data_IF_234965334996
#
_entry.id   IF_234965334996
#
_cell.length_a   1.000
_cell.length_b   1.000
_cell.length_c   1.000
_cell.angle_alpha   90.00
_cell.angle_beta   90.00
_cell.angle_gamma   90.00
#
_symmetry.space_group_name_H-M   'P 1'
#
loop_
_entity.id
_entity.type
_entity.pdbx_description
1 polymer ?
#
# COMPACT_ATOMS: atom_id res chain seq x y z
N UNK A 1 -14.37 28.64 47.23
CA UNK A 1 -14.96 28.41 46.22
C UNK A 1 -14.61 28.97 44.89
N UNK A 2 -14.20 28.31 44.08
CA UNK A 2 -14.09 28.94 42.83
C UNK A 2 -14.99 28.58 41.49
N UNK A 3 -15.30 28.79 41.05
CA UNK A 3 -16.15 28.45 39.91
C UNK A 3 -15.39 28.58 38.42
N UNK A 4 -15.48 27.93 37.62
CA UNK A 4 -14.65 28.20 36.05
C UNK A 4 -15.57 27.95 35.49
N UNK A 5 -15.94 29.15 34.31
CA UNK A 5 -16.62 28.67 33.02
C UNK A 5 -15.50 27.57 32.06
N UNK A 6 -16.26 26.30 32.05
CA UNK A 6 -16.01 24.99 31.26
C UNK A 6 -16.91 25.04 29.40
N UNK A 7 -15.83 24.66 28.86
CA UNK A 7 -16.37 23.99 27.42
C UNK A 7 -17.81 22.88 28.08
N UNK A 8 -18.90 23.65 27.15
CA UNK A 8 -20.07 22.70 27.48
C UNK A 8 -20.17 21.39 26.35
N UNK A 9 -19.56 21.09 25.31
CA UNK A 9 -19.68 20.25 24.16
C UNK A 9 -18.29 19.86 24.29
N UNK A 10 -18.08 18.68 23.80
CA UNK A 10 -17.24 18.11 23.36
C UNK A 10 -17.01 17.26 22.07
N UNK A 11 -16.53 17.22 20.72
CA UNK A 11 -16.57 16.24 19.58
C UNK A 11 -15.19 15.79 19.18
N UNK A 12 -14.89 14.47 19.12
CA UNK A 12 -13.32 14.03 19.08
C UNK A 12 -14.27 13.41 17.50
N UNK A 13 -13.74 13.08 16.48
CA UNK A 13 -13.53 12.84 15.40
C UNK A 13 -11.83 11.74 15.33
N UNK A 14 -12.05 10.40 14.68
CA UNK A 14 -10.99 9.76 14.40
C UNK A 14 -11.39 8.92 12.74
N UNK A 15 -10.04 8.03 12.24
CA UNK A 15 -10.36 7.63 11.15
C UNK A 15 -9.79 6.08 11.10
N UNK A 16 -10.46 5.19 10.62
CA UNK A 16 -10.01 3.46 11.09
C UNK A 16 -9.98 3.32 9.16
N UNK A 17 -8.72 2.77 8.67
CA UNK A 17 -8.80 2.27 7.14
C UNK A 17 -10.12 1.38 6.86
N UNK A 18 -10.29 0.45 7.95
CA UNK A 18 -10.88 -0.48 7.58
C UNK A 18 -12.60 -0.40 7.45
N UNK A 19 -12.80 0.48 8.44
CA UNK A 19 -14.15 1.64 8.12
C UNK A 19 -13.96 2.57 7.14
N UNK A 20 -13.62 2.76 6.19
CA UNK A 20 -13.48 4.09 5.54
C UNK A 20 -14.72 5.37 5.16
N UNK A 21 -15.94 4.63 5.09
CA UNK A 21 -16.81 5.47 5.00
C UNK A 21 -17.64 5.44 6.12
N UNK A 22 -17.24 4.93 6.94
CA UNK A 22 -17.87 5.23 9.06
C UNK A 22 -17.57 6.96 9.23
N UNK A 23 -18.56 7.45 9.42
CA UNK A 23 -18.06 8.68 10.17
C UNK A 23 -17.82 8.75 12.15
N UNK A 24 -16.56 8.59 11.96
CA UNK A 24 -16.02 8.41 13.44
C UNK A 24 -15.40 9.38 14.25
N UNK A 25 -17.41 10.12 14.24
CA UNK A 25 -17.57 11.40 15.10
C UNK A 25 -18.59 11.39 16.40
N UNK A 26 -17.79 11.53 17.41
CA UNK A 26 -18.76 10.96 18.26
C UNK A 26 -18.94 12.48 19.51
N UNK A 27 -20.07 13.11 19.61
CA UNK A 27 -20.38 14.34 20.60
C UNK A 27 -20.47 13.81 21.85
N UNK A 28 -19.85 14.53 22.56
CA UNK A 28 -20.56 14.52 24.40
C UNK A 28 -20.88 15.66 24.71
N UNK A 29 -22.39 15.91 25.23
CA UNK A 29 -22.47 17.67 26.24
C UNK A 29 -22.19 17.50 27.38
N UNK A 30 -21.92 18.98 28.39
CA UNK A 30 -21.87 18.50 29.81
C UNK A 30 -23.14 18.65 30.31
N UNK A 31 -22.65 17.70 31.66
CA UNK A 31 -23.99 17.72 32.94
C UNK A 31 -24.17 18.97 33.80
N UNK A 32 -23.00 19.71 33.16
CA UNK A 32 -22.97 21.20 34.24
C UNK A 32 -23.18 22.00 33.17
N UNK A 33 -24.63 22.87 33.00
CA UNK A 33 -25.06 24.09 32.05
C UNK A 33 -24.62 25.24 32.70
N UNK A 34 -24.25 26.29 32.44
CA UNK A 34 -23.75 27.43 33.19
C UNK A 34 -23.12 28.64 32.23
N UNK A 35 -23.76 29.54 32.41
CA UNK A 35 -23.43 30.65 31.32
C UNK A 35 -23.64 30.51 29.64
N UNK A 36 -24.12 29.94 29.46
CA UNK A 36 -24.52 28.93 27.90
C UNK A 36 -23.81 28.47 27.43
N UNK A 37 -22.84 27.86 28.27
CA UNK A 37 -21.39 26.93 27.67
C UNK A 37 -21.73 26.06 27.07
N UNK A 38 -23.30 25.44 26.98
CA UNK A 38 -23.22 24.73 25.96
C UNK A 38 -23.14 24.55 24.69
N UNK A 39 -22.64 26.14 24.41
CA UNK A 39 -22.13 26.60 23.04
C UNK A 39 -20.99 26.60 22.97
N UNK A 40 -20.34 26.50 23.65
CA UNK A 40 -18.53 26.82 23.59
C UNK A 40 -18.42 24.72 23.69
N UNK A 41 -17.95 24.67 22.05
CA UNK A 41 -17.49 23.36 21.94
C UNK A 41 -15.95 23.30 21.81
N UNK A 42 -15.09 21.94 22.49
CA UNK A 42 -13.92 21.74 22.00
C UNK A 42 -14.03 20.36 20.72
N UNK A 43 -13.52 20.68 19.88
CA UNK A 43 -12.96 19.73 18.90
C UNK A 43 -11.60 19.33 18.31
N UNK A 44 -11.30 18.14 18.32
CA UNK A 44 -10.03 17.29 18.28
C UNK A 44 -9.89 16.25 17.47
N UNK A 45 -8.99 16.40 16.55
CA UNK A 45 -8.81 14.97 15.50
C UNK A 45 -6.73 14.70 15.90
N UNK A 46 -6.69 13.84 15.91
CA UNK A 46 -7.42 12.58 16.41
C UNK A 46 -7.78 12.18 17.67
N UNK A 47 -9.01 11.63 18.14
CA UNK A 47 -9.73 11.44 19.05
C UNK A 47 -8.80 9.79 19.94
N UNK A 48 -7.64 9.22 18.91
CA UNK A 48 -7.10 8.25 19.44
C UNK A 48 -7.63 7.16 20.16
N UNK A 49 -8.97 6.44 19.96
CA UNK A 49 -9.55 5.59 19.92
C UNK A 49 -9.79 4.51 19.32
N UNK A 50 -9.26 4.95 17.91
CA UNK A 50 -9.64 3.81 16.49
C UNK A 50 -7.97 3.12 16.68
N UNK A 51 -6.97 3.70 16.95
CA UNK A 51 -5.75 3.13 16.83
C UNK A 51 -5.46 1.93 18.18
N UNK A 52 -6.29 2.11 19.11
CA UNK A 52 -6.14 1.50 20.14
C UNK A 52 -6.83 -0.24 19.62
N UNK A 53 -6.98 -0.51 18.35
CA UNK A 53 -7.86 -1.83 17.53
C UNK A 53 -6.45 -2.32 16.71
N UNK A 54 -5.57 -2.81 17.39
CA UNK A 54 -4.33 -3.58 16.65
C UNK A 54 -4.49 -5.01 15.57
N UNK A 55 -5.74 -5.35 16.13
CA UNK A 55 -6.09 -6.86 15.71
C UNK A 55 -7.44 -6.22 15.01
N UNK A 56 -8.23 -4.87 14.60
CA UNK A 56 -9.05 -4.38 14.16
C UNK A 56 -10.49 -5.25 13.74
N UNK A 57 -10.19 -6.14 12.52
CA UNK A 57 -10.79 -7.18 12.37
C UNK A 57 -11.72 -8.28 13.55
N UNK A 58 -10.98 -8.44 14.54
CA UNK A 58 -11.49 -9.01 15.41
C UNK A 58 -12.32 -8.32 16.56
N UNK A 59 -12.35 -6.99 15.89
CA UNK A 59 -13.13 -6.09 17.46
C UNK A 59 -13.51 -5.06 16.87
N UNK A 60 -13.57 -4.59 15.13
CA UNK A 60 -14.33 -3.55 14.72
C UNK A 60 -15.08 -2.95 15.43
N UNK A 61 -16.56 -4.09 15.65
CA UNK A 61 -17.55 -3.35 16.85
C UNK A 61 -17.56 -2.50 17.40
N UNK A 62 -16.13 -2.70 18.41
CA UNK A 62 -15.75 -1.77 19.86
C UNK A 62 -15.17 -0.61 19.28
N UNK A 63 -15.08 -0.17 18.35
CA UNK A 63 -14.68 0.85 18.05
C UNK A 63 -14.99 2.45 18.02
N UNK A 64 -16.31 2.37 18.09
CA UNK A 64 -17.35 2.75 18.23
C UNK A 64 -17.73 3.75 19.75
N UNK A 65 -18.21 2.09 20.30
CA UNK A 65 -17.99 2.27 21.60
C UNK A 65 -17.01 3.23 22.65
N UNK A 66 -15.78 2.24 22.19
CA UNK A 66 -14.47 3.29 22.40
C UNK A 66 -14.47 4.09 22.58
N UNK A 67 -14.89 4.84 21.45
CA UNK A 67 -14.96 6.39 20.52
C UNK A 67 -16.10 7.00 21.82
N UNK A 68 -17.32 6.87 21.86
CA UNK A 68 -18.13 7.32 22.64
C UNK A 68 -17.70 7.28 24.02
N UNK A 69 -16.74 6.21 24.95
CA UNK A 69 -16.15 6.23 26.44
C UNK A 69 -15.46 7.59 26.14
N UNK A 70 -14.34 7.87 25.44
CA UNK A 70 -13.26 8.36 25.15
C UNK A 70 -13.78 9.92 25.22
N UNK A 71 -14.70 10.04 24.52
CA UNK A 71 -15.37 11.63 24.50
C UNK A 71 -16.13 11.71 25.62
N UNK A 72 -16.94 10.95 26.15
CA UNK A 72 -17.90 10.80 27.48
C UNK A 72 -16.00 11.79 28.62
N UNK A 73 -15.62 10.68 28.62
CA UNK A 73 -13.97 11.20 29.69
C UNK A 73 -13.30 12.03 29.11
N UNK A 74 -13.44 12.79 28.59
CA UNK A 74 -12.97 13.72 28.08
C UNK A 74 -13.48 15.35 28.64
N UNK A 75 -15.25 14.74 28.42
CA UNK A 75 -16.26 15.88 28.88
C UNK A 75 -15.90 15.94 30.61
N UNK A 76 -16.00 14.31 31.34
CA UNK A 76 -16.15 14.24 32.28
C UNK A 76 -14.81 15.01 32.78
N UNK A 77 -13.93 15.37 32.05
CA UNK A 77 -12.38 15.72 32.56
C UNK A 77 -12.58 17.16 32.94
N UNK A 78 -13.42 18.17 31.89
CA UNK A 78 -13.65 19.39 32.07
C UNK A 78 -14.59 20.09 33.12
N UNK A 79 -15.36 18.89 33.45
CA UNK A 79 -16.54 18.95 34.35
C UNK A 79 -15.89 19.03 35.94
N UNK A 80 -14.75 17.79 35.87
CA UNK A 80 -14.25 17.81 37.47
C UNK A 80 -13.70 19.49 37.57
N UNK A 81 -13.11 19.99 36.55
CA UNK A 81 -12.26 21.63 37.08
C UNK A 81 -13.22 22.63 36.97
N UNK A 82 -14.42 22.26 37.11
CA UNK A 82 -15.45 23.63 36.60
C UNK A 82 -15.92 24.25 38.48
N UNK A 83 -15.95 23.51 39.45
CA UNK A 83 -16.57 23.88 40.48
C UNK A 83 -14.82 23.45 41.88
N UNK A 84 -14.16 24.13 42.27
CA UNK A 84 -13.20 23.71 42.85
C UNK A 84 -13.33 24.10 44.63
N UNK A 85 -12.87 23.72 45.97
CA UNK A 85 -13.66 24.14 46.84
C UNK A 85 -11.96 24.00 48.09
N UNK A 86 -11.90 25.06 48.14
CA UNK A 86 -10.28 25.48 49.29
C UNK A 86 -11.25 25.28 50.50
N UNK A 87 -10.69 24.70 51.38
CA UNK A 87 -11.11 24.44 52.89
C UNK A 87 -9.51 24.15 53.75
N UNK A 88 -9.97 24.67 55.05
CA UNK A 88 -8.93 24.38 56.27
C UNK A 88 -9.66 23.65 57.25
N UNK A 89 -9.14 22.01 57.93
CA UNK A 89 -9.16 21.94 58.75
C UNK A 89 -8.58 21.05 59.75
N UNK A 90 -8.58 20.59 61.19
CA UNK A 90 -8.11 19.70 62.21
C UNK A 90 -8.38 18.52 61.81
N UNK A 91 -8.93 17.76 60.79
CA UNK A 91 -8.76 16.50 60.71
C UNK A 91 -7.80 15.52 60.38
N UNK A 92 -7.21 15.18 61.50
CA UNK A 92 -5.86 14.30 60.85
C UNK A 92 -6.30 12.93 59.73
N UNK A 93 -7.38 12.43 59.50
CA UNK A 93 -7.73 11.45 59.10
C UNK A 93 -8.37 11.86 57.51
N UNK A 94 -8.01 13.27 56.80
CA UNK A 94 -8.03 13.63 55.16
C UNK A 94 -7.14 13.13 54.40
N UNK A 95 -7.19 12.51 53.58
CA UNK A 95 -6.06 11.89 52.60
C UNK A 95 -6.97 12.22 51.11
N UNK A 96 -6.14 12.95 50.27
CA UNK A 96 -6.53 13.13 49.01
C UNK A 96 -6.88 11.56 48.77
N UNK A 97 -7.98 11.39 47.51
CA UNK A 97 -8.94 10.62 47.17
C UNK A 97 -9.93 10.10 48.29
N UNK A 98 -10.28 11.07 49.26
CA UNK A 98 -11.38 10.13 50.10
C UNK A 98 -12.14 11.02 50.04
N UNK A 99 -13.60 10.31 50.47
CA UNK A 99 -14.88 11.49 50.61
C UNK A 99 -15.03 11.92 51.97
N UNK A 100 -15.12 13.01 52.42
CA UNK A 100 -16.25 12.99 53.63
C UNK A 100 -17.39 13.36 52.86
N UNK A 101 -18.19 13.64 54.65
CA UNK A 101 -19.57 14.94 54.50
C UNK A 101 -19.65 16.21 55.33
N UNK A 102 -19.78 17.20 54.92
CA UNK A 102 -19.55 18.30 55.37
C UNK A 102 -21.24 18.47 55.78
N UNK A 103 -21.77 19.06 57.59
CA UNK A 103 -22.46 19.05 58.18
C UNK A 103 -22.27 20.17 58.67
N UNK A 104 -23.37 21.04 59.20
CA UNK A 104 -23.67 22.62 59.72
C UNK A 104 -23.00 23.58 59.37
N UNK A 105 -22.86 23.06 57.96
CA UNK A 105 -22.64 24.48 57.27
C UNK A 105 -23.20 25.64 56.72
N UNK A 106 -23.29 27.02 57.45
CA UNK A 106 -23.87 28.23 56.89
C UNK A 106 -24.52 28.14 55.38
N UNK A 107 -24.49 28.12 54.70
CA UNK A 107 -24.95 27.37 53.04
C UNK A 107 -25.38 25.93 53.37
N UNK A 108 -26.79 25.90 53.07
CA UNK A 108 -27.22 24.28 53.52
C UNK A 108 -27.00 23.95 52.32
N UNK A 109 -27.22 23.94 51.08
CA UNK A 109 -26.42 23.49 49.84
C UNK A 109 -24.92 22.76 49.93
N UNK A 110 -24.45 23.13 50.68
CA UNK A 110 -22.80 22.73 50.64
C UNK A 110 -22.87 21.45 51.65
N UNK A 111 -24.02 21.18 52.65
CA UNK A 111 -23.52 20.32 53.60
C UNK A 111 -24.22 18.95 52.81
N UNK A 112 -22.95 18.32 51.90
CA UNK A 112 -23.18 16.92 51.15
C UNK A 112 -22.00 16.59 50.94
N UNK A 113 -21.56 15.32 50.22
CA UNK A 113 -20.62 14.64 50.18
C UNK A 113 -19.27 15.48 49.00
N UNK A 114 -18.46 15.37 49.71
CA UNK A 114 -17.20 16.23 48.89
C UNK A 114 -16.19 15.12 48.98
N UNK A 115 -15.27 15.24 46.89
CA UNK A 115 -14.22 14.65 47.35
C UNK A 115 -12.93 14.94 47.17
N UNK A 116 -12.24 14.86 48.40
CA UNK A 116 -10.92 15.16 48.64
C UNK A 116 -9.94 15.15 47.35
N UNK A 117 -9.13 16.08 46.63
CA UNK A 117 -8.40 16.00 45.34
C UNK A 117 -6.79 16.14 45.47
N UNK A 118 -7.09 17.67 46.72
CA UNK A 118 -5.57 17.78 47.46
C UNK A 118 -5.34 17.65 49.12
N UNK A 119 -4.96 17.46 49.30
CA UNK A 119 -5.01 17.60 50.57
C UNK A 119 -3.25 18.04 51.60
N UNK A 120 -2.80 19.33 52.08
CA UNK A 120 -1.72 19.44 52.43
C UNK A 120 -2.00 19.62 53.87
N UNK A 121 -0.95 18.77 54.99
CA UNK A 121 -0.92 18.40 56.32
C UNK A 121 0.35 19.82 56.60
N UNK A 122 0.43 20.05 58.03
CA UNK A 122 0.82 21.27 58.97
C UNK A 122 1.23 20.61 59.96
N UNK A 123 2.08 20.22 61.17
CA UNK A 123 1.95 20.00 62.03
C UNK A 123 3.45 21.15 62.91
N UNK A 124 3.02 20.94 63.90
CA UNK A 124 3.98 21.57 64.97
C UNK A 124 4.22 20.95 66.13
N UNK A 125 5.23 20.46 66.54
CA UNK A 125 5.56 19.94 68.11
C UNK A 125 6.68 20.77 68.32
N UNK A 126 5.90 21.65 69.76
CA UNK A 126 6.81 22.21 70.60
C UNK A 126 7.32 21.87 71.75
N UNK A 127 7.74 21.60 72.11
CA UNK A 127 8.77 21.21 73.54
C UNK A 127 7.89 21.48 74.47
N UNK A 128 6.49 21.45 75.19
CA UNK A 128 5.68 22.06 76.26
C UNK A 128 6.36 21.41 77.61
N UNK A 129 7.67 21.33 77.84
CA UNK A 129 8.15 20.86 79.25
C UNK A 129 9.23 22.10 79.50
N UNK A 130 9.37 23.35 79.33
CA UNK A 130 10.05 24.21 79.38
C UNK A 130 9.37 25.88 79.48
N UNK A 131 8.12 25.51 78.97
CA UNK A 131 7.66 26.97 78.89
C UNK A 131 5.84 27.11 79.51
N UNK A 132 5.31 27.77 79.86
CA UNK A 132 4.01 27.50 80.50
C UNK A 132 3.83 27.99 79.16
N UNK A 133 3.52 28.57 78.37
CA UNK A 133 3.34 28.60 76.77
C UNK A 133 2.72 27.74 75.97
N UNK A 134 1.21 27.23 75.72
CA UNK A 134 0.66 26.45 75.10
C UNK A 134 0.76 27.18 73.41
N UNK A 135 1.31 26.29 73.09
CA UNK A 135 1.48 26.12 71.68
C UNK A 135 0.02 26.57 71.23
N UNK A 136 0.39 27.54 70.09
CA UNK A 136 -1.68 27.64 69.15
C UNK A 136 -1.52 26.48 68.26
N UNK A 137 -2.45 25.58 68.64
CA UNK A 137 -2.87 24.22 67.27
C UNK A 137 -2.04 23.26 66.76
N UNK A 138 -1.50 22.16 67.64
CA UNK A 138 0.03 21.49 67.13
C UNK A 138 -0.39 20.66 65.78
N UNK A 139 -1.85 20.91 64.93
CA UNK A 139 -2.00 20.32 63.88
C UNK A 139 -2.98 21.00 63.11
N UNK A 140 -3.21 21.79 61.60
CA UNK A 140 -3.77 21.77 60.39
C UNK A 140 -3.67 21.23 59.25
N UNK A 141 -4.76 21.46 58.35
CA UNK A 141 -4.57 21.15 56.97
C UNK A 141 -5.27 22.13 55.90
N UNK A 142 -4.77 22.09 54.69
CA UNK A 142 -5.70 23.12 53.85
C UNK A 142 -5.70 21.93 52.61
N UNK A 143 -6.87 21.62 52.12
CA UNK A 143 -7.34 20.73 51.35
C UNK A 143 -8.48 21.52 50.28
N UNK A 144 -8.07 20.64 49.21
CA UNK A 144 -8.80 21.49 47.92
C UNK A 144 -10.11 19.71 47.70
N UNK A 145 -11.40 20.41 47.64
CA UNK A 145 -12.61 19.23 46.65
C UNK A 145 -13.38 19.93 45.98
N UNK A 146 -13.92 18.39 45.50
CA UNK A 146 -14.96 19.22 44.13
C UNK A 146 -15.92 18.11 44.48
N UNK A 147 -17.42 18.51 44.78
CA UNK A 147 -18.38 17.58 44.82
C UNK A 147 -18.44 16.15 44.51
N UNK A 148 -18.51 14.97 45.44
CA UNK A 148 -18.30 13.50 45.33
C UNK A 148 -19.12 13.15 44.22
N UNK A 149 -20.28 13.74 43.51
CA UNK A 149 -21.31 13.25 42.49
C UNK A 149 -20.36 13.64 41.27
N UNK A 150 -19.22 14.81 40.93
CA UNK A 150 -18.60 14.60 39.69
C UNK A 150 -17.20 13.61 39.62
N UNK A 151 -17.92 13.00 38.86
CA UNK A 151 -16.67 12.01 38.42
C UNK A 151 -14.64 12.55 38.32
N UNK A 152 -14.09 12.65 39.27
CA UNK A 152 -13.09 13.50 39.00
C UNK A 152 -11.88 12.17 38.08
N UNK A 153 -11.36 13.06 37.12
CA UNK A 153 -10.15 12.74 35.75
C UNK A 153 -9.25 13.32 36.06
N UNK A 154 -8.21 12.89 35.89
CA UNK A 154 -6.75 14.06 36.18
C UNK A 154 -6.69 14.68 34.89
N UNK A 155 -6.05 15.41 34.62
CA UNK A 155 -5.58 16.49 33.71
C UNK A 155 -4.58 16.06 32.58
N UNK A 156 -4.56 15.92 31.40
CA UNK A 156 -3.54 15.50 30.34
C UNK A 156 -2.22 16.06 30.49
N UNK A 157 -1.62 16.45 31.93
CA UNK A 157 -0.40 17.46 31.54
C UNK A 157 0.68 16.55 31.22
N UNK A 158 1.06 15.23 31.61
CA UNK A 158 1.84 14.68 30.77
C UNK A 158 1.79 14.63 29.15
N UNK A 159 3.02 15.62 29.29
CA UNK A 159 3.26 15.45 27.06
C UNK A 159 3.72 14.01 26.35
N UNK A 160 2.77 13.42 25.83
CA UNK A 160 2.40 12.56 24.84
C UNK A 160 3.84 12.80 23.78
N UNK A 161 4.47 11.25 23.70
CA UNK A 161 5.86 10.72 23.24
C UNK A 161 6.06 11.54 21.54
N UNK A 162 6.15 12.24 21.04
CA UNK A 162 6.40 12.36 19.64
C UNK A 162 7.35 11.97 18.74
N UNK A 163 7.40 11.62 17.89
CA UNK A 163 8.52 10.98 16.83
C UNK A 163 8.32 12.23 16.08
N UNK A 164 9.97 13.10 15.94
CA UNK A 164 9.78 13.85 15.15
C UNK A 164 9.90 14.09 13.36
N UNK A 165 10.29 12.53 13.06
CA UNK A 165 10.24 12.58 11.95
C UNK A 165 10.65 10.86 11.45
N UNK A 166 10.72 10.46 9.92
CA UNK A 166 11.00 9.24 9.81
C UNK A 166 12.01 7.92 10.43
N UNK A 167 11.66 7.20 10.30
CA UNK A 167 12.95 6.41 10.81
C UNK A 167 12.69 5.03 9.89
N UNK A 168 14.10 4.27 9.89
CA UNK A 168 14.36 3.04 8.77
C UNK A 168 14.38 2.09 10.07
N UNK A 169 13.30 0.85 9.58
CA UNK A 169 13.18 -0.51 9.69
C UNK A 169 13.51 -1.61 8.83
N UNK A 170 13.71 -2.80 9.29
CA UNK A 170 14.35 -4.03 8.46
C UNK A 170 12.94 -5.01 8.37
N UNK A 171 12.18 -4.84 7.22
CA UNK A 171 10.88 -5.79 7.33
C UNK A 171 11.31 -7.23 7.64
N UNK A 172 10.46 -7.89 8.58
CA UNK A 172 10.51 -8.79 9.17
C UNK A 172 9.29 -9.86 8.75
N UNK A 173 9.15 -10.96 9.04
CA UNK A 173 8.16 -12.35 8.89
C UNK A 173 8.26 -13.66 9.32
N UNK A 174 7.60 -14.20 9.16
CA UNK A 174 7.60 -15.62 9.63
C UNK A 174 8.95 -16.88 8.93
N UNK A 175 9.37 -17.32 10.19
CA UNK A 175 10.65 -17.80 9.82
C UNK A 175 10.56 -18.75 8.43
N UNK A 176 11.32 -18.52 6.96
CA UNK A 176 11.41 -19.37 6.06
C UNK A 176 10.43 -18.97 4.76
N UNK A 177 9.38 -17.67 5.10
CA UNK A 177 8.92 -16.87 4.46
C UNK A 177 10.00 -15.51 3.74
N UNK A 178 9.90 -15.30 2.45
CA UNK A 178 10.45 -13.99 2.00
C UNK A 178 9.54 -12.65 1.28
N UNK A 179 8.62 -13.36 1.73
CA UNK A 179 7.16 -12.17 1.47
C UNK A 179 6.19 -12.39 2.44
N UNK A 180 5.60 -11.90 3.38
CA UNK A 180 4.73 -12.42 4.74
C UNK A 180 4.20 -10.98 4.67
N UNK A 181 3.05 -10.82 4.00
CA UNK A 181 1.72 -9.44 4.05
C UNK A 181 0.76 -9.91 4.46
N UNK A 182 -0.42 -9.52 5.03
CA UNK A 182 -1.49 -9.52 5.27
C UNK A 182 -2.30 -9.61 4.35
N UNK A 183 -3.74 -9.31 4.29
CA UNK A 183 -5.06 -9.01 2.86
C UNK A 183 -5.05 -7.08 2.68
N UNK A 184 -4.60 -6.58 3.46
CA UNK A 184 -4.09 -5.02 3.23
C UNK A 184 -2.61 -4.86 2.60
N UNK A 185 -1.82 -6.07 2.57
CA UNK A 185 -0.47 -5.45 1.94
C UNK A 185 0.50 -4.91 2.93
N UNK A 186 0.16 -5.51 3.99
CA UNK A 186 0.50 -4.37 5.27
C UNK A 186 1.22 -5.65 5.72
N UNK A 187 3.17 -4.92 6.29
CA UNK A 187 4.23 -5.76 6.83
C UNK A 187 4.78 -5.37 8.18
N UNK A 188 5.36 -6.56 8.67
CA UNK A 188 6.22 -5.99 10.06
C UNK A 188 7.61 -6.08 9.72
N UNK A 189 7.81 -4.68 10.88
CA UNK A 189 9.32 -4.50 10.79
C UNK A 189 10.08 -4.64 12.32
N UNK A 190 11.01 -4.60 12.12
CA UNK A 190 11.73 -4.49 13.26
C UNK A 190 12.80 -3.00 13.24
N UNK A 191 12.21 -2.19 14.39
CA UNK A 191 12.94 -1.03 14.40
C UNK A 191 14.60 -1.31 15.10
N UNK A 192 15.11 0.08 14.65
CA UNK A 192 16.88 -0.47 15.61
C UNK A 192 16.85 -0.14 16.90
N UNK A 193 15.80 0.67 17.12
CA UNK A 193 15.86 0.72 18.93
C UNK A 193 15.18 -0.10 19.91
N UNK A 194 14.51 -1.36 18.89
CA UNK A 194 13.89 -2.21 19.71
C UNK A 194 14.77 -3.17 19.98
N UNK A 195 14.69 -2.68 21.37
CA UNK A 195 15.82 -4.00 21.63
C UNK A 195 15.38 -5.60 22.57
N UNK A 196 14.20 -5.57 22.36
CA UNK A 196 13.32 -6.87 23.00
C UNK A 196 12.43 -7.53 21.64
N UNK A 197 12.21 -6.70 20.66
CA UNK A 197 12.69 -7.89 19.13
C UNK A 197 12.83 -8.98 18.91
N UNK A 198 12.59 -10.16 18.62
CA UNK A 198 13.78 -10.75 17.65
C UNK A 198 13.56 -11.12 16.29
N UNK A 199 13.24 -10.07 15.46
CA UNK A 199 13.05 -10.08 13.90
C UNK A 199 12.76 -11.11 13.71
N UNK A 200 11.46 -11.58 14.01
CA UNK A 200 10.41 -12.38 13.76
C UNK A 200 9.14 -11.87 13.56
N UNK A 201 8.01 -12.84 12.85
CA UNK A 201 6.80 -12.21 13.01
C UNK A 201 6.12 -11.50 13.75
N UNK A 202 6.24 -11.53 15.72
CA UNK A 202 5.97 -10.59 16.38
C UNK A 202 6.63 -9.24 16.97
N UNK A 203 7.32 -9.00 16.08
CA UNK A 203 8.29 -7.98 16.25
C UNK A 203 7.70 -6.51 16.49
N UNK A 204 6.40 -6.70 15.48
CA UNK A 204 5.57 -5.10 15.70
C UNK A 204 4.15 -5.90 15.01
N UNK A 205 3.04 -4.43 15.46
CA UNK A 205 1.88 -4.72 14.85
C UNK A 205 2.30 -4.27 13.26
N UNK A 206 0.95 -4.40 12.06
CA UNK A 206 0.98 -4.94 10.94
C UNK A 206 0.73 -3.28 10.51
N UNK A 207 2.13 -2.77 9.51
CA UNK A 207 2.23 -1.89 9.54
C UNK A 207 1.87 -1.31 7.78
N UNK A 208 0.99 -0.78 7.29
CA UNK A 208 0.81 -0.08 6.23
C UNK A 208 1.68 0.56 4.93
N UNK A 209 1.92 0.06 3.74
CA UNK A 209 2.66 0.44 2.82
C UNK A 209 2.44 1.36 2.10
N UNK A 210 2.70 3.11 1.78
CA UNK A 210 2.36 3.50 0.69
C UNK A 210 2.56 3.08 -0.74
N UNK A 211 1.75 2.97 -1.80
CA UNK A 211 2.41 2.79 -3.01
C UNK A 211 2.00 4.33 -3.88
N UNK A 212 2.85 3.91 -5.29
CA UNK A 212 2.93 5.26 -5.55
C UNK A 212 1.66 5.63 -6.05
N UNK A 213 0.92 4.24 -6.57
CA UNK A 213 -1.15 4.24 -7.26
C UNK A 213 -1.72 3.01 -6.72
N UNK A 214 -2.47 3.99 -5.96
CA UNK A 214 -3.62 3.02 -4.85
C UNK A 214 -4.98 2.97 -5.11
N UNK A 215 -5.91 2.34 -6.51
CA UNK A 215 -7.31 2.47 -6.41
C UNK A 215 -8.25 1.43 -5.79
N UNK A 216 -9.37 1.85 -6.24
CA UNK A 216 -10.57 0.12 -5.65
C UNK A 216 -9.73 -1.07 -6.22
N UNK A 217 -9.38 -2.02 -6.32
CA UNK A 217 -8.48 -3.10 -6.59
C UNK A 217 -7.91 -2.66 -7.96
N UNK A 218 -7.44 -1.49 -8.47
CA UNK A 218 -6.36 -1.52 -9.57
C UNK A 218 -5.46 -0.61 -8.88
N UNK A 219 -4.22 -0.53 -9.22
CA UNK A 219 -3.01 0.62 -8.97
C UNK A 219 -1.29 0.17 -9.53
N UNK A 220 -0.67 -0.05 -8.56
CA UNK A 220 0.67 -0.36 -8.07
C UNK A 220 0.97 -0.90 -7.34
N UNK A 221 1.58 -2.26 -6.88
CA UNK A 221 1.61 -2.92 -5.78
C UNK A 221 3.45 -3.46 -5.94
N UNK A 222 4.10 -3.26 -4.75
CA UNK A 222 5.41 -3.55 -4.42
C UNK A 222 5.74 -3.58 -3.27
N UNK A 223 5.40 -4.92 -2.29
CA UNK A 223 5.00 -5.34 -1.92
C UNK A 223 7.08 -5.07 -0.80
N UNK A 224 7.49 -4.85 0.05
CA UNK A 224 8.84 -5.44 0.59
C UNK A 224 8.99 -6.33 1.55
N UNK A 225 9.98 -7.13 0.54
CA UNK A 225 10.28 -8.39 1.52
C UNK A 225 10.68 -8.38 2.69
N UNK A 226 11.09 -9.45 3.44
CA UNK A 226 11.44 -9.65 5.21
C UNK A 226 13.24 -9.42 4.21
N UNK A 227 13.82 -8.79 5.03
CA UNK A 227 15.44 -8.41 5.17
C UNK A 227 15.55 -6.45 4.06
N UNK A 228 14.21 -6.54 3.98
CA UNK A 228 14.50 -4.83 2.95
C UNK A 228 14.40 -3.73 4.01
N UNK A 229 15.15 -2.94 4.10
CA UNK A 229 15.05 -1.93 4.70
C UNK A 229 13.95 -1.17 4.06
N UNK A 230 13.13 -0.28 5.05
CA UNK A 230 12.13 0.82 4.77
C UNK A 230 11.83 2.06 5.35
N UNK A 231 11.43 2.73 5.23
CA UNK A 231 11.55 4.38 5.88
C UNK A 231 10.29 4.70 6.03
N UNK A 232 9.65 4.44 7.45
CA UNK A 232 8.63 4.50 8.46
C UNK A 232 8.16 6.43 8.68
N UNK A 233 7.25 6.59 8.48
CA UNK A 233 6.53 7.36 9.33
C UNK A 233 5.73 7.06 10.74
N UNK A 234 5.06 8.44 10.93
CA UNK A 234 4.17 8.03 12.04
C UNK A 234 3.14 9.07 12.08
N UNK A 235 1.54 8.93 11.62
CA UNK A 235 0.64 9.80 11.84
C UNK A 235 0.66 10.78 13.01
N UNK A 236 0.69 11.82 12.58
CA UNK A 236 0.53 13.05 13.58
C UNK A 236 1.49 12.62 14.56
N UNK A 237 2.80 12.20 14.18
CA UNK A 237 4.16 11.97 14.68
C UNK A 237 3.85 10.83 16.22
N UNK A 238 2.94 10.32 16.11
CA UNK A 238 2.39 8.88 17.33
C UNK A 238 3.15 8.06 17.11
N UNK A 239 4.29 7.39 17.87
CA UNK A 239 5.04 6.06 17.95
C UNK A 239 4.07 5.13 17.63
N UNK A 240 2.57 5.29 18.51
CA UNK A 240 1.38 4.28 18.20
C UNK A 240 1.10 4.18 16.43
N UNK A 241 1.38 4.93 15.61
CA UNK A 241 0.47 4.72 14.30
C UNK A 241 1.65 4.89 13.41
N UNK A 242 2.82 4.00 12.94
CA UNK A 242 3.39 3.85 12.10
C UNK A 242 2.74 3.51 10.29
N UNK A 243 3.69 4.03 9.35
CA UNK A 243 2.82 3.83 7.83
C UNK A 243 4.50 3.42 7.41
N UNK A 244 4.64 3.26 6.27
CA UNK A 244 5.75 2.90 5.29
C UNK A 244 5.71 3.77 3.89
N UNK A 245 6.26 4.61 4.09
CA UNK A 245 6.25 5.76 2.89
C UNK A 245 7.50 5.51 2.11
N UNK A 246 8.28 4.66 1.86
CA UNK A 246 9.56 4.19 0.99
C UNK A 246 10.31 3.09 0.94
N UNK A 247 11.35 2.93 0.77
CA UNK A 247 12.18 1.93 0.82
C UNK A 247 13.73 2.67 0.48
N UNK A 248 14.55 1.97 1.15
CA UNK A 248 16.01 2.47 0.57
C UNK A 248 17.02 1.28 0.34
N UNK A 249 17.97 1.79 -0.53
CA UNK A 249 19.05 0.69 -0.68
C UNK A 249 20.25 0.98 0.28
N UNK A 250 21.10 -0.35 1.21
CA UNK A 250 21.96 -0.04 1.49
C UNK A 250 22.94 -1.29 0.93
N UNK A 251 23.91 -1.59 2.08
CA UNK A 251 25.45 -1.88 1.87
C UNK A 251 25.10 -3.67 1.40
N UNK A 252 24.18 -4.20 2.31
CA UNK A 252 23.34 -5.66 2.29
C UNK A 252 22.43 -5.83 0.99
N UNK A 253 21.37 -4.68 0.59
CA UNK A 253 20.45 -4.48 -0.33
C UNK A 253 21.07 -3.48 -1.91
N UNK A 254 22.32 -3.57 -2.30
CA UNK A 254 22.36 -2.59 -3.11
C UNK A 254 21.21 -2.46 -4.36
N UNK A 255 21.93 -1.46 -4.77
CA UNK A 255 20.87 -1.16 -6.10
C UNK A 255 21.10 -2.17 -7.37
N UNK A 256 20.34 -2.02 -8.23
CA UNK A 256 20.18 -3.30 -9.66
C UNK A 256 21.41 -2.74 -10.90
N UNK A 257 21.50 -1.73 -10.48
CA UNK A 257 22.77 -1.49 -11.42
C UNK A 257 23.68 -1.06 -10.89
N UNK A 258 24.96 -1.67 -11.24
CA UNK A 258 25.86 -1.23 -10.82
C UNK A 258 26.25 0.72 -10.98
N UNK A 259 26.73 1.30 -9.96
CA UNK A 259 26.60 2.97 -9.61
C UNK A 259 28.15 3.52 -9.04
N UNK A 260 28.44 4.03 -9.68
CA UNK A 260 28.22 5.35 -10.59
C UNK A 260 27.72 5.24 -11.81
N UNK A 261 28.74 3.94 -12.60
CA UNK A 261 28.99 3.40 -14.07
C UNK A 261 27.59 3.59 -14.69
N UNK A 262 26.50 3.07 -14.12
CA UNK A 262 24.94 3.41 -15.02
C UNK A 262 23.80 4.22 -14.45
N UNK A 263 24.36 5.57 -14.38
CA UNK A 263 23.62 6.36 -13.82
C UNK A 263 22.55 6.97 -14.50
N UNK A 264 22.56 6.61 -15.63
CA UNK A 264 21.73 6.83 -16.48
C UNK A 264 20.25 5.87 -17.09
N UNK A 265 20.50 4.52 -16.18
CA UNK A 265 19.59 3.33 -16.41
C UNK A 265 18.35 3.94 -15.24
N UNK A 266 17.26 3.35 -15.86
CA UNK A 266 16.15 3.59 -15.12
C UNK A 266 15.05 2.60 -14.96
N UNK A 267 14.85 2.02 -14.09
CA UNK A 267 13.80 0.81 -14.64
C UNK A 267 13.35 -0.04 -13.17
N UNK A 268 12.25 -0.96 -13.50
CA UNK A 268 11.99 -2.20 -12.67
C UNK A 268 12.87 -3.52 -12.96
N UNK A 269 13.48 -3.77 -11.84
CA UNK A 269 14.04 -5.34 -11.58
C UNK A 269 13.45 -6.45 -10.40
N UNK A 270 12.78 -7.04 -11.09
CA UNK A 270 12.23 -7.69 -9.92
C UNK A 270 12.72 -9.35 -9.57
N UNK A 271 12.35 -10.20 -8.62
CA UNK A 271 13.37 -11.05 -8.55
C UNK A 271 11.76 -12.59 -8.15
N UNK A 272 12.10 -13.69 -8.71
CA UNK A 272 11.72 -15.02 -8.72
C UNK A 272 11.31 -15.46 -7.03
N UNK A 273 10.58 -15.89 -6.62
CA UNK A 273 10.28 -16.05 -5.36
C UNK A 273 9.16 -17.28 -5.00
N UNK A 274 9.49 -18.17 -4.01
CA UNK A 274 10.59 -18.18 -3.54
C UNK A 274 12.03 -18.98 -3.49
N UNK A 275 12.92 -18.51 -3.36
CA UNK A 275 14.44 -19.26 -3.75
C UNK A 275 14.92 -18.71 -5.13
N UNK A 276 14.48 -17.36 -5.44
CA UNK A 276 15.25 -17.03 -7.11
C UNK A 276 16.44 -16.43 -6.55
N UNK A 277 17.41 -16.76 -7.27
CA UNK A 277 18.72 -16.43 -7.80
C UNK A 277 19.15 -14.81 -8.19
N UNK A 278 19.88 -14.78 -8.41
CA UNK A 278 20.63 -13.03 -9.24
C UNK A 278 20.41 -13.51 -10.54
N UNK A 279 19.95 -14.76 -11.65
CA UNK A 279 19.44 -14.76 -12.66
C UNK A 279 18.01 -14.47 -12.82
N UNK A 280 17.39 -15.13 -11.76
CA UNK A 280 15.89 -15.42 -12.20
C UNK A 280 15.39 -13.98 -11.77
N UNK A 281 14.82 -13.42 -12.82
CA UNK A 281 13.84 -11.94 -12.98
C UNK A 281 13.04 -11.70 -13.74
N UNK A 282 12.64 -10.72 -13.90
CA UNK A 282 11.69 -9.99 -14.60
C UNK A 282 12.46 -8.72 -14.81
N UNK A 283 12.29 -8.09 -15.93
CA UNK A 283 12.92 -6.22 -15.86
C UNK A 283 12.28 -5.27 -16.73
N UNK A 284 11.60 -4.45 -16.51
CA UNK A 284 11.29 -3.13 -17.74
C UNK A 284 12.70 -2.42 -17.40
N UNK A 285 13.66 -1.87 -18.11
CA UNK A 285 14.77 -0.88 -17.78
C UNK A 285 15.16 -0.23 -19.20
N UNK A 286 15.12 1.46 -18.69
CA UNK A 286 15.01 2.36 -20.04
C UNK A 286 17.01 3.05 -19.70
N UNK A 287 17.46 3.12 -21.36
CA UNK A 287 19.19 3.18 -21.26
C UNK A 287 18.52 4.62 -21.56
N UNK A 288 19.41 5.98 -21.15
CA UNK A 288 19.09 6.94 -21.16
C UNK A 288 20.58 7.84 -21.61
N UNK A 289 21.69 7.13 -22.07
CA UNK A 289 23.10 7.41 -22.22
C UNK A 289 22.73 7.81 -23.63
N UNK A 290 22.81 9.09 -24.07
CA UNK A 290 23.01 9.17 -25.45
C UNK A 290 23.62 8.63 -26.82
N UNK A 291 22.86 7.95 -27.52
CA UNK A 291 23.46 7.29 -29.12
C UNK A 291 23.43 6.07 -28.46
N UNK A 292 23.48 5.80 -27.59
CA UNK A 292 23.10 4.32 -26.89
C UNK A 292 21.88 3.84 -26.08
N UNK A 293 20.74 4.92 -26.08
CA UNK A 293 19.63 4.39 -25.98
C UNK A 293 19.05 3.27 -26.37
N UNK A 294 18.24 2.26 -25.33
CA UNK A 294 17.96 0.86 -25.09
C UNK A 294 16.47 0.82 -24.20
N UNK A 295 15.77 0.24 -24.67
CA UNK A 295 14.59 0.02 -23.70
C UNK A 295 14.66 -1.95 -23.96
N UNK A 296 15.24 -2.75 -22.08
CA UNK A 296 14.97 -3.82 -22.46
C UNK A 296 14.03 -4.19 -21.81
N UNK A 297 13.25 -5.65 -22.02
CA UNK A 297 11.97 -5.93 -21.34
C UNK A 297 12.53 -7.63 -21.38
N UNK A 298 12.32 -7.93 -20.24
CA UNK A 298 13.03 -9.52 -19.83
C UNK A 298 11.47 -10.19 -18.99
N UNK A 299 11.19 -11.26 -19.51
CA UNK A 299 10.64 -12.50 -18.99
C UNK A 299 11.06 -13.55 -18.70
N UNK A 300 11.21 -13.98 -17.38
CA UNK A 300 11.97 -14.94 -16.53
C UNK A 300 11.42 -16.44 -17.12
N UNK A 301 10.07 -16.57 -17.43
CA UNK A 301 9.37 -17.46 -17.93
C UNK A 301 8.70 -17.39 -19.11
N UNK A 302 7.69 -16.51 -19.19
CA UNK A 302 6.48 -16.55 -20.15
C UNK A 302 6.50 -14.83 -20.13
N UNK A 303 5.99 -14.58 -21.24
CA UNK A 303 5.59 -13.12 -22.03
C UNK A 303 4.33 -12.85 -22.68
N UNK A 304 3.33 -12.32 -22.19
CA UNK A 304 1.70 -12.20 -22.26
C UNK A 304 1.78 -11.18 -22.96
N UNK A 305 1.66 -10.93 -24.28
CA UNK A 305 0.97 -9.24 -24.64
C UNK A 305 -0.47 -9.15 -25.43
N UNK A 306 -1.40 -8.42 -24.87
CA UNK A 306 -3.12 -8.74 -25.15
C UNK A 306 -3.04 -6.78 -25.27
N UNK A 307 -3.33 -7.01 -26.83
CA UNK A 307 -4.11 -5.62 -27.42
C UNK A 307 -5.49 -5.97 -27.72
N UNK A 308 -6.45 -5.02 -27.40
CA UNK A 308 -7.64 -5.09 -27.46
C UNK A 308 -8.28 -4.51 -28.95
N UNK A 309 -7.63 -3.56 -29.33
CA UNK A 309 -7.43 -3.22 -30.75
C UNK A 309 -6.29 -3.18 -31.72
N UNK A 310 -5.94 -2.28 -32.13
CA UNK A 310 -4.91 -1.48 -32.65
C UNK A 310 -3.77 -2.25 -32.04
N UNK A 311 -2.49 -2.89 -32.86
CA UNK A 311 -0.86 -2.54 -32.74
C UNK A 311 -0.68 -2.19 -33.76
N UNK A 312 0.32 -1.56 -33.79
CA UNK A 312 1.32 -0.50 -34.61
C UNK A 312 2.82 -0.77 -34.50
N UNK A 313 3.66 -1.31 -35.39
CA UNK A 313 5.51 -1.21 -34.89
C UNK A 313 5.66 -0.72 -36.32
N UNK A 314 6.87 0.16 -35.83
CA UNK A 314 7.78 0.91 -36.49
C UNK A 314 8.98 0.48 -36.43
N UNK A 315 10.00 0.37 -36.89
CA UNK A 315 11.30 -0.01 -36.80
C UNK A 315 12.43 0.80 -37.60
N UNK A 316 12.86 1.65 -37.25
CA UNK A 316 13.75 2.44 -38.20
C UNK A 316 14.98 1.96 -39.03
N UNK A 317 15.13 1.01 -37.45
CA UNK A 317 16.64 0.01 -38.39
C UNK A 317 16.19 -1.45 -38.89
N UNK A 318 16.79 -2.40 -38.26
CA UNK A 318 16.55 -3.61 -38.82
C UNK A 318 15.61 -4.22 -37.22
N UNK A 319 14.92 -5.34 -37.82
CA UNK A 319 14.29 -6.45 -36.89
C UNK A 319 14.82 -7.90 -37.42
N UNK A 320 15.37 -8.43 -35.94
CA UNK A 320 15.50 -9.76 -35.72
C UNK A 320 14.55 -10.32 -34.90
N UNK A 321 14.08 -11.75 -34.95
CA UNK A 321 13.08 -12.36 -34.31
C UNK A 321 13.76 -13.73 -34.26
N UNK A 322 14.48 -14.45 -33.05
CA UNK A 322 14.54 -15.55 -32.84
C UNK A 322 13.64 -16.39 -32.15
N UNK A 323 13.13 -17.65 -32.39
CA UNK A 323 12.23 -18.53 -32.15
C UNK A 323 12.54 -20.38 -32.15
N UNK A 324 13.05 -20.63 -30.38
CA UNK A 324 14.43 -21.80 -30.60
C UNK A 324 13.16 -22.99 -31.41
N UNK A 325 11.80 -22.69 -30.89
CA UNK A 325 11.14 -23.88 -31.36
C UNK A 325 10.06 -23.40 -32.51
N UNK A 326 8.47 -23.46 -31.93
CA UNK A 326 7.77 -23.43 -32.62
C UNK A 326 6.99 -22.00 -32.59
N UNK A 327 6.70 -21.33 -33.86
CA UNK A 327 6.11 -20.10 -34.09
C UNK A 327 4.51 -20.50 -34.60
N UNK A 328 3.52 -19.75 -34.36
CA UNK A 328 2.13 -19.91 -35.15
C UNK A 328 1.61 -18.57 -35.18
N UNK A 329 1.12 -18.35 -36.64
CA UNK A 329 0.66 -16.61 -36.89
C UNK A 329 -0.93 -17.01 -37.23
N UNK A 330 -2.02 -16.56 -36.38
CA UNK A 330 -3.26 -16.62 -36.65
C UNK A 330 -3.92 -15.54 -37.20
N UNK A 331 -4.54 -15.31 -38.47
CA UNK A 331 -5.03 -14.15 -39.06
C UNK A 331 -6.60 -14.75 -38.92
N UNK A 332 -7.49 -14.74 -38.25
CA UNK A 332 -8.74 -15.35 -37.90
C UNK A 332 -9.35 -14.78 -39.04
N UNK A 333 -9.88 -13.82 -39.41
CA UNK A 333 -10.90 -12.74 -40.07
C UNK A 333 -9.91 -11.59 -40.87
N UNK A 334 -9.97 -11.36 -42.28
CA UNK A 334 -9.55 -10.43 -42.96
C UNK A 334 -8.29 -10.78 -43.62
N UNK A 335 -7.05 -10.66 -43.81
CA UNK A 335 -6.28 -10.86 -45.00
C UNK A 335 -4.39 -10.36 -44.33
N UNK A 336 -3.85 -11.13 -44.50
CA UNK A 336 -2.17 -11.06 -44.28
C UNK A 336 -1.64 -10.70 -45.52
N UNK A 337 -0.94 -9.38 -45.20
CA UNK A 337 -0.63 -8.61 -46.31
C UNK A 337 1.04 -8.51 -46.25
N UNK A 338 2.29 -9.24 -47.29
CA UNK A 338 3.15 -8.98 -46.83
C UNK A 338 3.71 -8.53 -48.14
N UNK A 339 4.70 -7.00 -47.55
CA UNK A 339 5.43 -6.28 -48.93
C UNK A 339 6.53 -6.30 -48.98
N UNK A 340 7.34 -6.27 -49.86
CA UNK A 340 8.95 -5.80 -50.02
C UNK A 340 9.19 -5.12 -50.50
N UNK A 341 8.88 -3.86 -50.36
CA UNK A 341 9.31 -3.15 -51.76
C UNK A 341 10.63 -2.62 -52.43
N UNK A 342 11.79 -3.41 -51.91
CA UNK A 342 12.85 -2.87 -51.84
C UNK A 342 13.94 -4.38 -51.53
N UNK A 343 14.53 -5.00 -52.55
CA UNK A 343 15.19 -6.28 -51.71
C UNK A 343 14.56 -7.29 -51.80
N UNK A 344 15.30 -8.29 -51.14
CA UNK A 344 14.85 -10.00 -51.23
C UNK A 344 14.08 -10.57 -50.34
N UNK A 345 13.51 -11.25 -50.36
CA UNK A 345 12.31 -12.62 -49.83
C UNK A 345 13.37 -13.64 -49.88
N UNK A 346 13.78 -14.08 -48.88
CA UNK A 346 14.15 -15.48 -48.36
C UNK A 346 13.94 -16.16 -47.66
N UNK A 347 13.46 -17.19 -48.41
CA UNK A 347 13.18 -18.47 -47.16
C UNK A 347 13.61 -19.73 -47.33
N UNK A 348 14.35 -20.49 -46.06
CA UNK A 348 14.72 -21.72 -46.51
C UNK A 348 14.50 -22.78 -45.07
N UNK A 349 14.03 -23.69 -45.64
CA UNK A 349 13.58 -25.20 -44.95
C UNK A 349 15.00 -26.06 -44.96
N UNK A 350 15.37 -26.04 -44.07
CA UNK A 350 16.48 -26.90 -44.31
C UNK A 350 16.54 -29.10 -43.77
N UNK A 351 15.25 -28.85 -43.33
CA UNK A 351 14.78 -30.34 -43.14
C UNK A 351 13.28 -29.98 -42.33
N UNK A 352 12.45 -30.97 -43.35
CA UNK A 352 10.74 -31.27 -43.44
C UNK A 352 10.40 -30.87 -44.76
N UNK A 353 9.18 -30.06 -44.83
CA UNK A 353 8.17 -29.75 -45.84
C UNK A 353 7.54 -28.33 -45.96
N UNK A 354 7.99 -27.48 -46.58
CA UNK A 354 7.17 -26.10 -47.17
C UNK A 354 5.43 -26.66 -47.75
N UNK A 355 4.36 -26.00 -47.19
CA UNK A 355 3.02 -27.11 -47.42
C UNK A 355 1.91 -25.62 -48.06
N UNK A 356 1.76 -25.18 -48.78
CA UNK A 356 0.72 -24.07 -48.78
C UNK A 356 -0.62 -24.95 -49.32
N UNK A 357 -1.84 -24.86 -48.42
CA UNK A 357 -3.32 -25.31 -48.64
C UNK A 357 -4.19 -24.06 -49.05
N UNK A 358 -5.17 -23.64 -50.01
CA UNK A 358 -5.79 -23.19 -50.61
C UNK A 358 -7.12 -24.01 -50.72
N UNK A 359 -8.03 -24.00 -49.82
CA UNK A 359 -8.83 -25.14 -49.57
C UNK A 359 -10.35 -24.12 -50.44
N UNK A 360 -10.36 -22.76 -50.79
CA UNK A 360 -11.54 -22.31 -51.38
C UNK A 360 -10.45 -21.73 -52.22
N UNK A 361 -10.70 -20.95 -53.60
CA UNK A 361 -9.64 -20.12 -54.51
C UNK A 361 -8.57 -20.42 -55.41
N UNK A 362 -8.05 -19.97 -55.43
CA UNK A 362 -6.41 -19.90 -56.25
C UNK A 362 -5.51 -19.16 -55.85
N UNK A 363 -4.27 -19.43 -56.54
CA UNK A 363 -2.52 -19.54 -56.35
C UNK A 363 -2.18 -18.35 -57.48
N UNK A 364 -1.62 -17.43 -57.67
CA UNK A 364 -1.51 -16.58 -58.68
C UNK A 364 0.30 -16.60 -58.33
N UNK A 365 1.30 -17.02 -59.48
CA UNK A 365 2.49 -17.08 -59.24
C UNK A 365 3.00 -15.87 -60.33
N UNK A 366 3.09 -14.58 -60.20
CA UNK A 366 3.49 -13.59 -61.29
C UNK A 366 5.06 -13.33 -61.27
N UNK A 367 5.73 -13.26 -62.01
CA UNK A 367 7.29 -13.27 -62.40
C UNK A 367 7.49 -12.43 -63.82
N UNK A 368 6.85 -11.53 -63.64
CA UNK A 368 7.02 -10.75 -65.48
C UNK A 368 7.87 -10.20 -66.08
N UNK A 369 9.68 -10.46 -64.99
CA UNK A 369 10.57 -10.17 -65.58
C UNK A 369 11.56 -11.39 -65.65
N UNK A 370 11.33 -12.05 -64.45
CA UNK A 370 12.67 -13.24 -64.06
C UNK A 370 12.04 -13.99 -64.13
N UNK A 371 12.94 -14.94 -63.58
CA UNK A 371 12.50 -16.92 -63.77
C UNK A 371 11.77 -17.83 -63.02
N UNK A 372 10.90 -18.25 -63.25
CA UNK A 372 10.72 -19.15 -62.09
C UNK A 372 11.04 -20.22 -63.00
N UNK A 373 12.27 -20.66 -61.62
CA UNK A 373 12.94 -21.73 -62.03
C UNK A 373 12.29 -23.29 -60.73
N UNK A 374 12.04 -24.11 -61.20
CA UNK A 374 11.68 -25.45 -60.22
C UNK A 374 12.79 -26.44 -60.49
N UNK A 375 13.43 -26.85 -59.49
CA UNK A 375 14.54 -27.70 -59.52
C UNK A 375 14.42 -28.62 -58.42
N UNK A 376 13.49 -29.62 -59.18
CA UNK A 376 13.05 -30.75 -58.32
C UNK A 376 13.25 -32.43 -58.98
N UNK A 377 13.45 -33.29 -58.76
CA UNK A 377 13.22 -34.87 -59.01
C UNK A 377 12.32 -35.40 -59.02
N UNK A 378 11.16 -34.60 -59.17
CA UNK A 378 9.69 -34.57 -59.53
C UNK A 378 8.95 -33.24 -59.45
N UNK A 379 8.27 -33.30 -60.39
CA UNK A 379 7.34 -32.14 -60.39
C UNK A 379 5.92 -33.15 -60.64
N UNK A 380 4.52 -33.12 -59.83
CA UNK A 380 3.16 -33.49 -60.08
C UNK A 380 2.22 -32.37 -60.03
N UNK A 381 1.74 -32.05 -60.96
CA UNK A 381 0.11 -31.78 -61.32
C UNK A 381 -0.85 -32.25 -62.08
N UNK A 382 -1.59 -32.04 -60.85
CA UNK A 382 -2.96 -32.89 -60.96
C UNK A 382 -4.11 -32.06 -61.36
N UNK A 383 -4.93 -31.74 -62.51
CA UNK A 383 -5.37 -30.93 -62.59
C UNK A 383 -6.86 -31.64 -63.32
N UNK A 384 -8.34 -31.40 -61.99
CA UNK A 384 -8.81 -32.27 -63.05
C UNK A 384 -10.09 -32.33 -64.32
N UNK A 385 -9.60 -30.60 -64.70
CA UNK A 385 -10.37 -30.23 -65.54
C UNK A 385 -8.97 -29.69 -67.09
N UNK A 386 -8.25 -29.61 -66.37
CA UNK A 386 -7.02 -28.81 -67.35
C UNK A 386 -6.11 -28.49 -66.89
N UNK A 387 -5.33 -28.65 -67.89
CA UNK A 387 -3.71 -28.28 -67.33
C UNK A 387 -3.32 -27.52 -68.46
N UNK A 388 -2.70 -26.26 -69.05
CA UNK A 388 -2.00 -25.68 -69.93
C UNK A 388 -0.68 -24.92 -69.73
N UNK A 389 0.08 -25.38 -70.40
CA UNK A 389 1.13 -24.75 -70.92
C UNK A 389 1.36 -23.64 -71.58
N UNK A 390 2.49 -22.66 -71.88
CA UNK A 390 2.11 -21.46 -72.85
C UNK A 390 3.34 -20.88 -72.88
N UNK A 391 3.88 -20.74 -74.13
CA UNK A 391 5.42 -20.17 -74.54
C UNK A 391 5.06 -19.66 -75.70
N UNK A 392 4.85 -18.40 -75.36
CA UNK A 392 4.52 -17.48 -76.71
C UNK A 392 3.24 -17.55 -77.59
N UNK A 393 3.41 -17.74 -79.27
CA UNK A 393 2.25 -18.52 -79.51
C UNK A 393 2.10 -19.85 -80.01
N UNK A 394 3.00 -20.47 -79.14
CA UNK A 394 3.24 -21.95 -78.92
C UNK A 394 1.91 -22.80 -77.26
N UNK A 395 1.59 -23.71 -77.28
CA UNK A 395 0.75 -24.11 -76.06
C UNK A 395 0.77 -25.35 -76.34
N UNK A 396 0.71 -26.04 -74.97
CA UNK A 396 -0.01 -27.64 -74.81
C UNK A 396 -0.97 -27.33 -73.78
N UNK A 397 -2.49 -28.29 -74.16
CA UNK A 397 -3.11 -28.17 -72.94
C UNK A 397 -3.79 -29.59 -73.18
N UNK A 398 -3.86 -29.89 -72.15
CA UNK A 398 -4.29 -31.40 -71.61
C UNK A 398 -5.59 -30.94 -70.69
N UNK A 399 -6.77 -32.26 -71.25
CA UNK A 399 -7.49 -32.24 -70.46
C UNK A 399 -7.91 -33.80 -70.40
N UNK A 400 -8.96 -34.24 -69.58
CA UNK A 400 -9.63 -35.46 -68.80
C UNK A 400 -9.34 -36.35 -70.53
N UNK A 401 -9.74 -35.90 -71.67
CA UNK A 401 -10.47 -36.87 -72.84
C UNK A 401 -9.17 -36.22 -73.84
N UNK A 402 -8.44 -35.20 -73.86
CA UNK A 402 -7.09 -35.39 -74.64
C UNK A 402 -6.01 -34.39 -74.58
N UNK A 403 -4.56 -34.05 -75.30
CA UNK A 403 -3.87 -33.66 -75.45
C UNK A 403 -3.87 -32.67 -76.73
N UNK A 404 -3.80 -31.26 -76.58
CA UNK A 404 -3.71 -30.34 -77.71
C UNK A 404 -3.01 -29.54 -78.02
N UNK A 405 -1.82 -29.86 -78.96
CA UNK A 405 -0.59 -29.27 -79.25
C UNK A 405 -0.74 -28.15 -79.97
N UNK A 406 -0.39 -26.71 -79.97
CA UNK A 406 -0.34 -25.71 -80.72
C UNK A 406 1.03 -25.34 -80.78
N UNK A 407 1.25 -24.99 -81.83
CA UNK A 407 2.91 -24.77 -82.33
C UNK A 407 3.01 -23.92 -83.68
N UNK A 408 3.77 -22.60 -84.14
CA UNK A 408 3.95 -22.87 -85.55
C UNK A 408 4.88 -23.21 -86.18
N UNK A 409 5.31 -24.41 -85.67
CA UNK A 409 6.17 -25.48 -85.59
C UNK A 409 6.11 -26.40 -85.08
N UNK A 410 6.02 -27.91 -84.72
CA UNK A 410 5.78 -29.16 -84.27
C UNK A 410 6.84 -29.99 -85.33
N UNK A 411 7.70 -30.49 -84.29
CA UNK A 411 9.25 -31.24 -84.82
C UNK A 411 8.56 -33.10 -83.85
N UNK A 412 8.30 -33.38 -84.78
CA UNK A 412 7.91 -35.26 -83.92
C UNK A 412 9.03 -35.98 -84.64
N UNK A 413 9.76 -36.58 -83.85
CA UNK A 413 10.91 -37.59 -84.40
C UNK A 413 10.49 -38.78 -84.20
#
# INVERSE_FOLDING_TARGET
MTEQLRSGAMFLRDHHFQMPSKDLGFPEHTSIVRGDNTKLEIYDYPGDYAKLFKEPEKRLDKVEEEGQKIVRLRMEREEAAYEEVDGSSNVRAFRSGFRFTLTDHFRSDWNTDWLLTSVQHSALQSPDYVSDEVAPSAYSNRFTCIPYKIPFLPERVTPKPVVRGPHTAVVVGKTGEEIWPDKFGRVKVQFFWDRLGKKDDNSSCWIRVAQPWAGKNWGFVALPRVGHEVVVDFLEGDPDQPIIVGSVYNSDNMPPYSLPDNKTQTGIKTRSSKGGGSANFNEIRFEDMKGKEDLYVHAERTFTGEVETDETRKVGGSRTTTIHKDETETVETGNHTLTVSQGNREATVSMGNDKLTVSMGGVTHEVPMGTHKVDAMTVETDGQTMITLKCGASSIQMTPASITIKSPMVMIN
#
